data_IF_064105034318
#
_entry.id   IF_064105034318
#
_cell.length_a   1.000
_cell.length_b   1.000
_cell.length_c   1.000
_cell.angle_alpha   90.00
_cell.angle_beta   90.00
_cell.angle_gamma   90.00
#
_symmetry.space_group_name_H-M   'P 1'
#
loop_
_entity.id
_entity.type
_entity.pdbx_description
1 polymer ?
#
# COMPACT_ATOMS: atom_id res chain seq x y z
N UNK A 1 -11.65 -64.14 34.69
CA UNK A 1 -11.04 -63.80 33.05
C UNK A 1 -11.18 -62.72 33.15
N UNK A 2 -9.98 -61.88 32.77
CA UNK A 2 -10.36 -59.83 32.63
C UNK A 2 -10.16 -60.07 31.54
N UNK A 3 -11.09 -59.22 30.72
CA UNK A 3 -11.19 -58.96 29.34
C UNK A 3 -10.48 -57.51 29.56
N UNK A 4 -9.01 -57.73 28.86
CA UNK A 4 -8.13 -56.54 28.20
C UNK A 4 -8.90 -55.45 27.35
N UNK A 5 -9.72 -54.69 27.43
CA UNK A 5 -10.20 -53.39 26.23
C UNK A 5 -9.35 -52.88 25.47
N UNK A 6 -8.68 -53.21 24.21
CA UNK A 6 -7.80 -52.95 23.62
C UNK A 6 -8.38 -51.19 23.01
N UNK A 7 -7.46 -50.06 23.02
CA UNK A 7 -8.01 -48.81 22.91
C UNK A 7 -7.28 -48.93 21.65
N UNK A 8 -7.60 -48.95 20.66
CA UNK A 8 -7.20 -48.22 19.37
C UNK A 8 -6.93 -47.13 19.34
N UNK A 9 -5.59 -46.89 19.17
CA UNK A 9 -5.35 -45.69 18.94
C UNK A 9 -5.54 -44.99 17.20
N UNK A 10 -6.31 -44.08 17.72
CA UNK A 10 -6.43 -43.40 15.83
C UNK A 10 -5.15 -42.69 15.44
N UNK A 11 -3.92 -43.39 14.79
CA UNK A 11 -3.04 -42.34 14.33
C UNK A 11 -3.67 -41.30 13.39
N UNK A 12 -3.84 -40.34 13.91
CA UNK A 12 -3.94 -38.74 12.99
C UNK A 12 -3.31 -39.30 12.11
N UNK A 13 -3.40 -39.45 10.98
CA UNK A 13 -2.90 -39.42 9.46
C UNK A 13 -3.08 -37.70 9.10
N UNK A 14 -1.56 -37.31 9.56
CA UNK A 14 -1.31 -36.13 8.57
C UNK A 14 -1.87 -36.16 6.81
N UNK A 15 -2.96 -35.37 6.69
CA UNK A 15 -3.47 -35.09 5.51
C UNK A 15 -1.81 -34.13 4.76
N UNK A 16 -1.05 -35.08 4.32
CA UNK A 16 -0.18 -34.06 3.56
C UNK A 16 -0.92 -33.30 2.35
N UNK A 17 -0.99 -31.94 2.64
CA UNK A 17 -1.57 -30.37 1.72
C UNK A 17 -1.31 -31.05 0.16
N UNK A 18 -2.11 -30.82 -0.25
CA UNK A 18 -2.39 -31.37 -1.87
C UNK A 18 -1.53 -30.08 -1.64
N UNK A 19 -0.61 -30.31 -2.70
CA UNK A 19 0.43 -28.80 -3.17
C UNK A 19 -0.81 -28.78 -4.63
N UNK A 20 -1.11 -27.71 -4.49
CA UNK A 20 -1.67 -27.18 -5.87
C UNK A 20 -1.17 -26.41 -6.43
N UNK A 21 0.06 -27.15 -7.60
CA UNK A 21 0.70 -27.00 -8.71
C UNK A 21 -0.11 -25.71 -9.00
N UNK A 22 0.82 -24.69 -9.24
CA UNK A 22 0.47 -23.22 -9.59
C UNK A 22 0.49 -23.67 -11.65
N UNK A 23 -0.57 -23.50 -11.83
CA UNK A 23 -1.22 -23.63 -13.10
C UNK A 23 -0.68 -22.09 -13.24
N UNK A 24 -0.05 -22.46 -14.92
CA UNK A 24 0.34 -21.19 -15.71
C UNK A 24 -1.15 -20.04 -15.48
N UNK A 25 -1.12 -18.74 -14.69
CA UNK A 25 -2.24 -18.15 -14.70
C UNK A 25 -1.46 -17.11 -15.81
N UNK A 26 -2.16 -17.08 -16.80
CA UNK A 26 -1.87 -16.27 -17.97
C UNK A 26 -2.02 -14.81 -16.60
N UNK A 27 -1.28 -13.71 -16.91
CA UNK A 27 -1.21 -12.86 -16.34
C UNK A 27 -2.12 -11.95 -17.55
N UNK A 28 -3.90 -11.82 -17.10
CA UNK A 28 -4.84 -10.93 -17.64
C UNK A 28 -4.42 -9.54 -17.33
N UNK A 29 -4.02 -8.90 -18.72
CA UNK A 29 -3.45 -7.75 -18.66
C UNK A 29 -4.87 -6.88 -18.81
N UNK A 30 -5.35 -5.99 -17.97
CA UNK A 30 -6.21 -5.42 -17.85
C UNK A 30 -6.70 -4.45 -18.81
N UNK A 31 -6.77 -4.84 -19.93
CA UNK A 31 -7.52 -3.76 -21.70
C UNK A 31 -9.23 -3.34 -20.55
N UNK A 32 -9.27 -2.92 -20.05
CA UNK A 32 -10.24 -1.81 -19.65
C UNK A 32 -10.63 -0.35 -19.90
N UNK A 33 -10.24 -0.68 -21.45
CA UNK A 33 -10.64 0.89 -22.13
C UNK A 33 -11.57 0.82 -23.02
N UNK A 34 -12.92 0.58 -22.94
CA UNK A 34 -14.29 0.40 -23.92
C UNK A 34 -15.42 1.58 -23.32
N UNK A 35 -14.96 2.53 -23.50
CA UNK A 35 -15.35 3.75 -23.22
C UNK A 35 -16.27 3.75 -24.49
N UNK A 36 -17.38 3.34 -24.86
CA UNK A 36 -17.87 3.04 -26.16
C UNK A 36 -18.78 4.86 -26.50
N UNK A 37 -17.43 6.08 -26.42
CA UNK A 37 -18.03 6.78 -27.00
C UNK A 37 -17.44 7.37 -28.65
N UNK A 38 -18.15 6.86 -29.89
CA UNK A 38 -17.40 6.91 -30.81
C UNK A 38 -16.90 8.24 -31.29
N UNK A 39 -15.17 8.29 -30.89
CA UNK A 39 -14.17 9.34 -31.27
C UNK A 39 -14.56 9.53 -33.37
N UNK A 40 -14.74 10.59 -33.61
CA UNK A 40 -14.73 10.93 -34.89
C UNK A 40 -12.84 10.66 -35.37
N UNK A 41 -12.53 10.01 -37.06
CA UNK A 41 -11.58 9.31 -37.32
C UNK A 41 -10.48 10.37 -37.43
N UNK A 42 -9.24 10.27 -37.20
CA UNK A 42 -8.23 11.26 -36.67
C UNK A 42 -7.67 11.32 -38.47
N UNK A 43 -7.36 12.35 -38.81
CA UNK A 43 -6.46 12.16 -40.01
C UNK A 43 -5.03 11.55 -39.74
N UNK A 44 -4.89 10.64 -40.30
CA UNK A 44 -3.60 9.92 -40.94
C UNK A 44 -2.52 11.17 -41.93
N UNK A 45 -1.59 11.45 -40.58
CA UNK A 45 -0.22 11.93 -42.10
C UNK A 45 0.89 11.89 -41.18
N UNK A 46 1.48 11.08 -41.81
CA UNK A 46 2.91 10.77 -42.25
C UNK A 46 4.33 11.11 -40.95
N UNK A 47 5.08 10.37 -40.62
CA UNK A 47 6.69 10.01 -40.23
C UNK A 47 7.29 11.38 -40.37
N UNK A 48 7.52 11.44 -39.24
CA UNK A 48 9.08 12.35 -39.03
C UNK A 48 9.60 11.77 -37.79
N UNK A 49 10.93 10.67 -38.19
CA UNK A 49 11.23 9.89 -37.05
C UNK A 49 12.80 11.41 -37.24
N UNK A 50 12.45 12.62 -36.30
CA UNK A 50 12.99 13.32 -35.87
C UNK A 50 14.39 12.76 -34.98
N UNK A 51 15.37 11.94 -34.98
CA UNK A 51 16.43 11.41 -34.08
C UNK A 51 16.64 12.93 -33.40
N UNK A 52 16.17 13.12 -31.90
CA UNK A 52 16.78 14.21 -31.80
C UNK A 52 18.25 13.35 -31.10
N UNK A 53 18.89 14.56 -30.84
CA UNK A 53 20.46 14.44 -30.75
C UNK A 53 20.48 13.93 -28.92
N UNK A 54 20.94 13.06 -28.57
CA UNK A 54 21.59 12.64 -27.12
C UNK A 54 21.92 14.10 -26.64
N UNK A 55 20.85 14.58 -25.74
CA UNK A 55 21.32 15.66 -24.83
C UNK A 55 21.89 14.84 -23.78
N UNK A 56 23.63 15.46 -23.45
CA UNK A 56 23.94 15.01 -22.74
C UNK A 56 23.24 14.88 -21.13
N UNK A 57 22.78 14.12 -20.46
CA UNK A 57 22.63 14.22 -19.10
C UNK A 57 23.12 15.43 -18.32
N UNK A 58 22.55 16.94 -18.53
CA UNK A 58 23.22 17.94 -17.86
C UNK A 58 23.18 17.45 -16.11
N UNK A 59 24.17 17.80 -15.47
CA UNK A 59 24.70 17.48 -14.31
C UNK A 59 23.38 17.80 -13.27
N UNK A 60 22.58 17.13 -13.04
CA UNK A 60 21.41 16.57 -12.09
C UNK A 60 22.23 17.59 -11.02
N UNK A 61 22.12 19.30 -10.65
CA UNK A 61 22.60 19.89 -9.20
C UNK A 61 21.62 19.18 -8.04
N UNK A 62 22.73 18.57 -7.49
CA UNK A 62 22.69 18.33 -6.34
C UNK A 62 21.99 18.76 -5.18
N UNK A 63 20.56 18.73 -5.65
CA UNK A 63 19.28 19.17 -5.49
C UNK A 63 19.30 19.13 -3.49
N UNK A 64 19.74 19.67 -2.82
CA UNK A 64 19.87 19.79 -0.99
C UNK A 64 18.49 19.24 -1.06
N UNK A 65 18.48 18.08 -0.33
CA UNK A 65 17.32 17.53 0.52
C UNK A 65 15.90 18.72 0.88
N UNK A 66 14.91 19.03 0.04
CA UNK A 66 14.22 20.14 0.62
C UNK A 66 13.42 19.84 1.94
N UNK A 67 13.51 18.86 2.22
CA UNK A 67 13.15 18.39 3.72
C UNK A 67 14.32 17.47 4.98
N UNK A 68 14.36 17.71 5.96
CA UNK A 68 14.80 16.52 6.96
C UNK A 68 14.25 15.63 6.94
N UNK A 69 15.02 14.78 7.34
CA UNK A 69 14.62 13.43 7.17
C UNK A 69 13.32 13.40 8.78
N UNK A 70 13.18 13.94 9.86
CA UNK A 70 12.50 14.27 10.83
C UNK A 70 11.02 14.94 9.84
N UNK A 71 11.38 15.92 8.95
CA UNK A 71 9.81 16.87 8.52
C UNK A 71 9.33 15.47 7.61
N UNK A 72 10.20 14.66 7.01
CA UNK A 72 9.68 13.83 6.19
C UNK A 72 8.77 12.62 6.84
N UNK A 73 9.20 12.39 8.08
CA UNK A 73 8.11 11.83 9.18
C UNK A 73 7.15 12.19 9.56
N UNK A 74 7.68 13.39 10.35
CA UNK A 74 5.93 14.59 10.60
C UNK A 74 5.30 14.41 8.89
N UNK A 75 5.37 14.43 8.12
CA UNK A 75 4.72 14.57 7.16
C UNK A 75 3.97 13.08 6.53
N UNK A 76 4.56 12.20 6.88
CA UNK A 76 4.06 10.75 6.81
C UNK A 76 3.00 10.51 7.60
N UNK A 77 3.13 10.50 9.27
CA UNK A 77 2.49 10.47 10.58
C UNK A 77 1.29 11.35 9.92
N UNK A 78 0.96 12.90 9.36
CA UNK A 78 0.21 13.68 9.21
C UNK A 78 -0.49 12.89 8.10
N UNK A 79 -0.29 12.49 7.20
CA UNK A 79 -1.13 12.01 5.87
C UNK A 79 -1.86 10.57 6.70
N UNK A 80 -1.32 10.16 7.39
CA UNK A 80 -1.78 8.74 8.08
C UNK A 80 -3.26 9.17 8.88
N UNK A 81 -2.72 10.33 10.05
CA UNK A 81 -3.94 10.86 10.61
C UNK A 81 -5.14 11.53 9.45
N UNK A 82 -4.71 11.92 8.28
CA UNK A 82 -5.39 12.80 8.10
C UNK A 82 -6.73 11.22 7.40
N UNK A 83 -6.00 10.00 6.77
CA UNK A 83 -7.07 9.24 6.55
C UNK A 83 -7.65 8.47 7.43
N UNK A 84 -7.07 8.80 9.05
CA UNK A 84 -7.71 8.20 9.76
C UNK A 84 -9.06 9.15 10.15
N UNK A 85 -8.95 10.41 10.12
CA UNK A 85 -10.00 11.35 10.29
C UNK A 85 -11.09 11.25 9.64
N UNK A 86 -10.46 10.96 8.29
CA UNK A 86 -11.63 10.38 7.53
C UNK A 86 -12.26 9.45 7.54
N UNK A 87 -11.79 8.75 7.73
CA UNK A 87 -12.81 7.39 8.71
C UNK A 87 -13.42 7.40 9.65
N UNK A 88 -13.16 7.93 10.53
CA UNK A 88 -13.91 8.47 11.74
C UNK A 88 -14.92 9.18 11.32
N UNK A 89 -15.16 10.12 10.26
CA UNK A 89 -16.39 10.83 9.80
C UNK A 89 -17.31 10.28 9.06
N UNK A 90 -16.44 9.09 8.43
CA UNK A 90 -17.71 8.16 7.70
C UNK A 90 -18.32 7.53 9.23
N UNK A 91 -17.47 6.66 9.90
CA UNK A 91 -18.52 6.39 11.19
C UNK A 91 -19.66 7.37 11.62
N UNK A 92 -18.75 8.54 12.14
CA UNK A 92 -19.63 9.57 12.64
C UNK A 92 -21.27 9.64 11.64
N UNK A 93 -21.14 9.36 10.31
CA UNK A 93 -22.39 9.65 9.72
C UNK A 93 -23.01 7.92 9.30
N UNK A 94 -22.32 7.10 9.95
CA UNK A 94 -23.02 5.74 10.14
C UNK A 94 -22.68 4.76 8.90
N UNK A 95 -21.59 5.01 8.80
CA UNK A 95 -20.97 4.34 7.35
C UNK A 95 -20.45 3.14 7.66
N UNK A 96 -20.72 2.07 7.67
CA UNK A 96 -20.09 0.91 8.02
C UNK A 96 -18.51 0.75 7.35
N UNK A 97 -17.68 0.09 8.08
CA UNK A 97 -16.25 0.29 7.70
C UNK A 97 -15.83 -0.65 7.48
N UNK A 98 -14.59 -1.10 6.21
CA UNK A 98 -14.03 -2.59 6.57
C UNK A 98 -12.99 -2.82 7.52
N UNK A 99 -12.56 -3.92 7.56
CA UNK A 99 -11.77 -4.84 8.29
C UNK A 99 -10.61 -3.86 8.31
N UNK A 100 -9.42 -3.18 7.12
CA UNK A 100 -8.36 -2.37 7.33
C UNK A 100 -8.48 -1.01 7.41
N UNK A 101 -9.85 -0.53 7.68
CA UNK A 101 -10.51 0.85 8.18
C UNK A 101 -10.38 0.61 9.52
N UNK A 102 -10.82 0.13 10.12
CA UNK A 102 -11.34 -0.67 11.46
C UNK A 102 -9.76 -0.85 12.15
N UNK A 103 -8.73 -1.44 11.65
CA UNK A 103 -7.18 -1.40 11.90
C UNK A 103 -6.91 -0.07 11.85
N UNK A 104 -6.83 0.64 11.42
CA UNK A 104 -6.67 2.19 10.92
C UNK A 104 -6.60 2.90 12.13
N UNK A 105 -8.07 2.76 12.60
CA UNK A 105 -8.89 4.09 13.41
C UNK A 105 -8.16 3.14 14.83
N UNK A 106 -7.70 1.53 15.16
CA UNK A 106 -7.01 1.21 16.32
C UNK A 106 -5.66 1.70 16.63
N UNK A 107 -5.01 2.33 15.32
CA UNK A 107 -4.16 2.81 15.66
C UNK A 107 -3.99 3.81 15.72
N UNK A 108 -4.81 4.56 15.51
CA UNK A 108 -4.81 6.70 15.70
C UNK A 108 -4.07 6.58 17.07
N UNK A 109 -4.58 6.05 18.44
CA UNK A 109 -3.64 6.49 19.31
C UNK A 109 -1.79 6.28 19.33
N UNK A 110 -1.78 5.62 18.77
CA UNK A 110 0.23 4.86 18.21
C UNK A 110 0.77 5.89 17.38
N UNK A 111 -0.02 6.20 16.63
CA UNK A 111 0.19 7.58 15.72
C UNK A 111 0.06 8.78 16.21
N UNK A 112 -0.93 8.98 17.01
CA UNK A 112 -0.64 10.53 17.62
C UNK A 112 0.54 10.86 18.90
N UNK A 113 1.09 9.27 19.40
CA UNK A 113 1.98 9.69 20.32
C UNK A 113 3.30 9.48 19.58
N UNK A 114 3.46 8.46 18.37
CA UNK A 114 4.93 8.87 17.55
C UNK A 114 4.73 10.59 17.03
N UNK A 115 3.56 10.78 16.84
CA UNK A 115 3.62 12.78 16.19
C UNK A 115 4.16 13.05 17.31
N UNK A 116 4.06 13.44 18.09
CA UNK A 116 4.19 14.19 19.63
C UNK A 116 6.31 13.72 19.90
N UNK A 117 6.23 12.50 20.11
CA UNK A 117 7.64 12.44 19.72
C UNK A 117 8.53 12.81 19.05
N UNK A 118 8.24 12.80 17.53
CA UNK A 118 9.05 13.47 16.32
C UNK A 118 8.95 15.21 16.49
N UNK A 119 8.22 15.90 16.76
CA UNK A 119 8.27 16.89 17.37
C UNK A 119 8.45 17.72 18.52
N UNK A 120 8.60 16.59 19.46
CA UNK A 120 9.53 16.82 20.72
C UNK A 120 11.08 16.80 20.29
N UNK A 121 11.78 15.78 18.72
CA UNK A 121 12.88 15.49 18.31
C UNK A 121 12.96 16.98 17.64
N UNK A 122 11.96 17.41 16.99
CA UNK A 122 12.46 18.40 16.22
C UNK A 122 12.44 19.79 16.73
N UNK A 123 12.49 19.96 17.79
CA UNK A 123 11.70 21.14 18.64
C UNK A 123 13.29 21.25 19.32
N UNK A 124 13.62 20.03 19.88
CA UNK A 124 15.39 19.61 20.41
C UNK A 124 16.47 20.07 19.46
N UNK A 125 16.04 19.63 17.94
CA UNK A 125 17.54 19.97 17.11
C UNK A 125 17.43 21.48 16.43
N UNK A 126 15.89 21.96 16.74
CA UNK A 126 16.19 23.54 16.77
C UNK A 126 16.43 24.17 17.38
N UNK A 127 16.75 23.78 18.97
CA UNK A 127 17.29 24.52 19.78
C UNK A 127 18.55 24.15 20.31
N UNK A 128 19.20 23.26 19.68
CA UNK A 128 20.33 22.82 20.17
C UNK A 128 21.24 23.98 18.85
#
# INVERSE_FOLDING_TARGET
RQAKRAIARAESGKKKGKRIAKADVPRRTAKRGATGLRAPPLPEKQAAAKKRPEAEPEPVDEMEPRFTDAEKKLRALEKKLRAVKAIRALVARGVETDAQQQSKLRSEKALLAQLESIRAEVQAEEAA
#
